data_IF_509906300197
#
_entry.id   IF_509906300197
#
_cell.length_a   1.000
_cell.length_b   1.000
_cell.length_c   1.000
_cell.angle_alpha   90.00
_cell.angle_beta   90.00
_cell.angle_gamma   90.00
#
_symmetry.space_group_name_H-M   'P 1'
#
loop_
_entity.id
_entity.type
_entity.pdbx_description
1 polymer ?
#
# COMPACT_ATOMS: atom_id res chain seq x y z
N UNK A 1 23.62 19.48 0.49
CA UNK A 1 24.60 18.16 1.32
C UNK A 1 24.92 17.49 0.26
N UNK A 2 26.56 17.55 0.61
CA UNK A 2 27.24 16.58 -0.36
C UNK A 2 27.66 15.24 0.35
N UNK A 3 27.43 13.99 0.16
CA UNK A 3 27.55 12.65 0.30
C UNK A 3 28.36 11.93 -0.39
N UNK A 4 29.10 11.43 0.02
CA UNK A 4 29.95 10.05 0.09
C UNK A 4 30.23 8.76 0.36
N UNK A 5 30.11 7.99 -0.62
CA UNK A 5 29.68 6.76 -0.12
C UNK A 5 31.06 6.06 -0.67
N UNK A 6 31.47 5.47 0.12
CA UNK A 6 32.61 4.68 -0.23
C UNK A 6 32.62 3.02 0.29
N UNK A 7 33.81 2.20 -0.34
CA UNK A 7 33.75 0.95 -0.88
C UNK A 7 32.73 0.20 -0.99
N UNK A 8 31.85 0.90 -2.11
CA UNK A 8 30.42 0.09 -2.58
C UNK A 8 31.20 -1.02 -3.82
N UNK A 9 29.67 -2.19 -3.61
CA UNK A 9 30.76 -2.92 -4.29
C UNK A 9 30.29 -2.50 -6.09
N UNK A 10 31.99 -2.89 -6.76
CA UNK A 10 31.73 -2.36 -8.56
C UNK A 10 30.67 -2.75 -8.86
N UNK A 11 29.92 -4.22 -8.78
CA UNK A 11 28.88 -4.75 -9.78
C UNK A 11 27.70 -3.50 -9.33
N UNK A 12 27.51 -3.46 -7.76
CA UNK A 12 25.74 -2.52 -7.59
C UNK A 12 26.14 -1.01 -8.49
N UNK A 13 27.75 -0.81 -8.31
CA UNK A 13 28.14 0.53 -9.28
C UNK A 13 27.58 0.57 -10.85
N UNK A 14 28.27 -0.58 -11.74
CA UNK A 14 27.53 -1.13 -13.13
C UNK A 14 25.96 -0.99 -12.85
N UNK A 15 25.35 -1.80 -11.90
CA UNK A 15 23.93 -1.45 -12.25
C UNK A 15 23.04 -0.25 -12.13
N UNK A 16 23.61 0.29 -11.22
CA UNK A 16 23.45 1.56 -10.97
C UNK A 16 23.32 3.28 -12.17
N UNK A 17 24.77 2.30 -12.79
CA UNK A 17 24.85 2.86 -14.21
C UNK A 17 23.98 2.61 -15.18
N UNK A 18 23.96 1.45 -15.29
CA UNK A 18 22.89 1.10 -15.93
C UNK A 18 21.33 1.47 -15.98
N UNK A 19 21.31 1.37 -14.94
CA UNK A 19 19.38 2.38 -14.46
C UNK A 19 19.10 3.50 -14.90
N UNK A 20 20.27 4.42 -14.10
CA UNK A 20 20.53 6.10 -14.90
C UNK A 20 20.61 6.22 -16.41
N UNK A 21 21.43 5.41 -17.17
CA UNK A 21 21.41 5.70 -18.62
C UNK A 21 19.87 4.62 -19.35
N UNK A 22 18.95 3.49 -18.63
CA UNK A 22 17.89 3.49 -18.98
C UNK A 22 16.90 4.45 -19.20
N UNK A 23 16.98 5.74 -17.85
CA UNK A 23 16.00 6.98 -17.63
C UNK A 23 16.87 7.91 -18.40
N UNK A 24 17.26 7.99 -19.38
CA UNK A 24 18.40 8.98 -19.73
C UNK A 24 19.06 10.07 -18.90
N UNK A 25 19.45 9.91 -17.86
CA UNK A 25 20.00 10.56 -16.48
C UNK A 25 21.15 10.40 -16.10
N UNK A 26 21.66 11.36 -15.65
CA UNK A 26 23.40 11.08 -15.05
C UNK A 26 23.17 9.73 -13.55
N UNK A 27 24.15 9.26 -12.99
CA UNK A 27 24.04 8.86 -12.22
C UNK A 27 24.12 8.89 -10.83
N UNK A 28 24.61 10.76 -10.93
CA UNK A 28 24.16 11.31 -9.91
C UNK A 28 22.84 11.92 -9.57
N UNK A 29 22.34 12.17 -10.63
CA UNK A 29 20.62 12.28 -10.35
C UNK A 29 19.68 11.23 -10.20
N UNK A 30 20.21 9.95 -10.90
CA UNK A 30 19.49 9.03 -10.32
C UNK A 30 19.65 8.38 -9.19
N UNK A 31 21.01 9.01 -8.43
CA UNK A 31 21.12 8.54 -6.95
C UNK A 31 20.49 9.10 -6.16
N UNK A 32 20.21 10.60 -5.97
CA UNK A 32 19.56 11.72 -5.78
C UNK A 32 18.17 11.10 -5.67
N UNK A 33 17.31 10.88 -6.41
CA UNK A 33 16.27 10.61 -6.74
C UNK A 33 15.69 9.02 -5.79
N UNK A 34 16.86 8.44 -5.79
CA UNK A 34 16.82 7.07 -5.39
C UNK A 34 16.38 7.28 -3.63
N UNK A 35 17.52 8.20 -3.13
CA UNK A 35 17.93 8.43 -1.57
C UNK A 35 16.58 9.40 -1.30
N UNK A 36 16.02 10.20 -2.02
CA UNK A 36 14.56 11.20 -1.73
C UNK A 36 13.49 10.08 -1.91
N UNK A 37 13.68 9.43 -2.76
CA UNK A 37 12.50 8.16 -2.67
C UNK A 37 12.78 7.23 -1.57
N UNK A 38 13.78 6.76 -0.96
CA UNK A 38 13.87 6.14 -0.12
C UNK A 38 13.11 6.53 1.25
N UNK A 39 13.47 7.92 1.61
CA UNK A 39 12.34 8.71 2.73
C UNK A 39 10.94 8.44 2.95
N UNK A 40 11.18 8.72 1.37
CA UNK A 40 9.26 8.52 1.45
C UNK A 40 8.59 7.49 0.94
N UNK A 41 9.20 6.39 0.69
CA UNK A 41 8.94 4.86 1.00
C UNK A 41 8.85 4.32 2.26
N UNK A 42 9.31 5.03 3.28
CA UNK A 42 8.54 4.79 4.99
C UNK A 42 7.37 5.14 5.13
N UNK A 43 7.18 6.66 4.45
CA UNK A 43 5.92 6.98 4.73
C UNK A 43 4.89 6.28 3.64
N UNK A 44 5.32 5.56 2.88
CA UNK A 44 4.15 5.10 1.70
C UNK A 44 3.90 3.35 2.22
N UNK A 45 4.73 2.74 2.98
CA UNK A 45 4.53 1.24 3.84
C UNK A 45 3.96 1.65 5.02
N UNK A 46 4.16 3.20 5.75
CA UNK A 46 3.19 3.40 6.64
C UNK A 46 1.54 3.34 6.32
N UNK A 47 1.61 3.84 4.69
CA UNK A 47 0.17 4.59 4.41
C UNK A 47 -0.63 3.13 3.94
N UNK A 48 0.08 2.08 3.29
CA UNK A 48 -0.46 1.16 2.57
C UNK A 48 -0.67 0.14 3.65
N UNK A 49 0.13 -0.17 5.16
CA UNK A 49 -0.30 -0.73 6.33
C UNK A 49 -1.68 -0.48 7.09
N UNK A 50 -1.82 0.74 6.70
CA UNK A 50 -3.28 1.61 7.45
C UNK A 50 -3.97 1.45 6.31
N UNK A 51 -4.06 1.38 4.75
CA UNK A 51 -5.13 0.82 3.93
C UNK A 51 -5.50 -0.30 4.40
N UNK A 52 -4.40 -1.28 4.82
CA UNK A 52 -4.82 -2.83 4.39
C UNK A 52 -5.88 -2.85 5.57
N UNK A 53 -5.44 -2.81 7.18
CA UNK A 53 -6.40 -2.34 8.15
C UNK A 53 -7.94 -1.80 8.11
N UNK A 54 -7.63 -0.81 7.40
CA UNK A 54 -8.82 -0.48 7.08
C UNK A 54 -9.58 -0.78 6.18
N UNK A 55 -9.39 -1.75 4.88
CA UNK A 55 -9.91 -2.82 4.39
C UNK A 55 -10.22 -3.82 4.87
N UNK A 56 -9.80 -4.55 6.01
CA UNK A 56 -10.18 -5.11 7.07
C UNK A 56 -11.41 -5.21 7.79
N UNK A 57 -11.23 -3.61 8.73
CA UNK A 57 -12.39 -3.03 9.24
C UNK A 57 -13.34 -3.37 8.24
N UNK A 58 -13.09 -2.54 7.08
CA UNK A 58 -14.65 -2.47 6.26
C UNK A 58 -15.12 -3.74 5.59
N UNK A 59 -14.45 -4.50 5.43
CA UNK A 59 -14.82 -5.43 5.59
C UNK A 59 -15.46 -6.59 6.78
N UNK A 60 -15.15 -6.52 7.48
CA UNK A 60 -15.81 -7.14 8.70
C UNK A 60 -17.31 -6.19 9.08
N UNK A 61 -16.99 -4.77 8.80
CA UNK A 61 -18.68 -4.23 8.82
C UNK A 61 -19.52 -4.78 7.71
N UNK A 62 -18.92 -4.70 6.87
CA UNK A 62 -19.90 -5.20 5.43
C UNK A 62 -20.65 -6.42 5.81
N UNK A 63 -19.84 -7.48 6.33
CA UNK A 63 -20.35 -8.86 7.24
C UNK A 63 -21.18 -8.43 7.81
N UNK A 64 -21.07 -8.25 9.06
CA UNK A 64 -21.57 -7.90 10.08
C UNK A 64 -23.04 -6.91 9.83
N UNK A 65 -22.93 -6.40 8.23
CA UNK A 65 -24.30 -5.55 8.20
C UNK A 65 -25.13 -6.37 7.22
N UNK A 66 -24.30 -7.73 6.27
CA UNK A 66 -25.20 -8.50 5.96
C UNK A 66 -25.98 -9.52 6.75
N UNK A 67 -25.50 -9.81 8.14
CA UNK A 67 -25.78 -10.31 8.47
C UNK A 67 -26.95 -10.19 9.73
N UNK A 68 -26.96 -8.72 10.17
CA UNK A 68 -28.16 -7.86 10.09
C UNK A 68 -29.23 -7.96 9.48
N UNK A 69 -28.63 -7.82 8.01
CA UNK A 69 -29.98 -7.80 6.85
C UNK A 69 -30.66 -9.07 6.76
N UNK A 70 -29.62 -10.16 7.05
CA UNK A 70 -30.69 -11.23 6.69
C UNK A 70 -31.32 -11.14 7.79
N UNK A 71 -31.07 -11.10 9.12
CA UNK A 71 -32.08 -11.17 10.51
C UNK A 71 -33.15 -10.23 10.35
N UNK A 72 -32.84 -8.80 10.00
CA UNK A 72 -33.93 -8.06 9.75
C UNK A 72 -35.68 -8.99 8.87
N UNK A 73 -34.96 -9.40 7.61
CA UNK A 73 -35.48 -10.06 6.70
C UNK A 73 -36.21 -11.48 7.16
N UNK A 74 -35.47 -11.76 8.15
CA UNK A 74 -36.11 -13.14 9.20
C UNK A 74 -37.37 -12.47 9.48
N UNK A 75 -37.31 -11.56 10.66
CA UNK A 75 -38.12 -10.77 11.79
C UNK A 75 -39.35 -10.56 10.50
N UNK A 76 -39.23 -9.91 9.60
CA UNK A 76 -40.63 -9.63 8.26
C UNK A 76 -41.17 -10.30 8.06
N UNK A 77 -40.46 -12.29 7.78
CA UNK A 77 -40.88 -13.21 7.12
C UNK A 77 -42.26 -13.65 8.20
N UNK A 78 -41.92 -13.81 9.47
CA UNK A 78 -42.36 -14.09 10.50
C UNK A 78 -43.41 -13.59 10.56
N UNK A 79 -43.42 -11.71 10.81
CA UNK A 79 -44.96 -10.79 10.50
C UNK A 79 -45.50 -11.04 9.34
N UNK A 80 -44.75 -11.61 8.33
CA UNK A 80 -45.89 -11.38 7.05
C UNK A 80 -46.29 -12.90 7.52
N UNK A 81 -46.43 -14.07 8.13
CA UNK A 81 -46.84 -15.06 8.16
C UNK A 81 -47.70 -15.17 9.32
N UNK A 82 -47.55 -14.24 10.11
CA UNK A 82 -48.87 -14.36 10.82
C UNK A 82 -49.81 -13.69 10.70
N UNK A 83 -49.67 -13.05 9.54
CA UNK A 83 -51.03 -12.22 9.11
C UNK A 83 -52.03 -13.35 7.79
N UNK A 84 -51.38 -14.33 7.95
CA UNK A 84 -52.56 -15.55 7.58
C UNK A 84 -52.68 -16.58 7.96
#
# INVERSE_FOLDING_TARGET
MDLIIRDVDPHAVKKIDEWAKKKNVSRQVYLKEFIEKATMLEMISNADDSFEKQLQVNTLFMEKTADSLDQLVGVLRELMADDE
#
